data_IF_409557917260
#
_entry.id   IF_409557917260
#
_cell.length_a   1.000
_cell.length_b   1.000
_cell.length_c   1.000
_cell.angle_alpha   90.00
_cell.angle_beta   90.00
_cell.angle_gamma   90.00
#
_symmetry.space_group_name_H-M   'P 1'
#
loop_
_entity.id
_entity.type
_entity.pdbx_description
1 polymer ?
#
# COMPACT_ATOMS: atom_id res chain seq x y z
N UNK A 1 15.54 11.71 5.71
CA UNK A 1 14.35 11.24 5.56
C UNK A 1 14.67 10.31 4.74
N UNK A 2 13.12 9.04 4.15
CA UNK A 2 13.71 8.02 3.62
C UNK A 2 12.87 8.52 2.24
N UNK A 3 14.24 8.04 1.05
CA UNK A 3 14.33 8.38 -0.55
C UNK A 3 14.40 9.89 -0.43
N UNK A 4 15.23 10.57 0.29
CA UNK A 4 16.27 11.61 -0.47
C UNK A 4 16.76 11.37 -1.77
N UNK A 5 16.76 12.35 -2.21
CA UNK A 5 18.10 12.65 -3.84
C UNK A 5 19.28 12.45 -3.17
N UNK A 6 19.51 11.16 -4.21
CA UNK A 6 21.76 11.12 -4.10
C UNK A 6 22.05 10.98 -5.60
N UNK A 7 23.37 11.91 -5.47
CA UNK A 7 23.88 11.78 -6.62
C UNK A 7 22.72 11.94 -7.61
N UNK A 8 23.00 11.29 -8.86
CA UNK A 8 21.90 11.27 -9.71
C UNK A 8 20.65 11.10 -9.90
N UNK A 9 19.88 10.66 -9.14
CA UNK A 9 18.62 10.09 -8.42
C UNK A 9 17.98 10.96 -7.46
N UNK A 10 17.11 11.50 -8.31
CA UNK A 10 15.73 12.44 -7.54
C UNK A 10 14.81 11.07 -5.96
N UNK A 11 14.56 11.59 -5.74
CA UNK A 11 13.96 11.01 -4.25
C UNK A 11 13.06 10.38 -5.19
N UNK A 12 11.95 10.29 -5.99
CA UNK A 12 11.61 9.53 -6.99
C UNK A 12 11.94 8.21 -7.13
N UNK A 13 12.74 8.43 -7.69
CA UNK A 13 13.92 7.63 -8.51
C UNK A 13 14.63 6.27 -7.23
N UNK A 14 14.47 6.96 -6.46
CA UNK A 14 15.13 6.28 -4.95
C UNK A 14 13.56 5.12 -4.34
N UNK A 15 12.41 6.10 -4.40
CA UNK A 15 11.15 5.69 -4.14
C UNK A 15 10.74 4.42 -4.72
N UNK A 16 10.89 4.31 -6.41
CA UNK A 16 11.12 3.53 -7.59
C UNK A 16 11.96 2.34 -7.40
N UNK A 17 13.16 2.66 -7.06
CA UNK A 17 13.95 1.64 -6.73
C UNK A 17 13.43 0.42 -5.63
N UNK A 18 12.70 1.28 -4.76
CA UNK A 18 12.60 0.26 -3.49
C UNK A 18 11.42 -0.17 -3.86
N UNK A 19 10.03 0.51 -4.73
CA UNK A 19 9.19 -0.22 -4.80
C UNK A 19 9.28 -1.78 -6.02
N UNK A 20 10.24 -1.46 -6.89
CA UNK A 20 10.63 -2.63 -7.33
C UNK A 20 11.39 -3.96 -6.71
N UNK A 21 11.33 -3.64 -5.64
CA UNK A 21 11.87 -5.04 -4.54
C UNK A 21 10.54 -5.73 -4.25
N UNK A 22 9.54 -5.46 -4.21
CA UNK A 22 8.32 -5.63 -3.91
C UNK A 22 7.12 -5.82 -4.89
N UNK A 23 7.12 -4.52 -5.95
CA UNK A 23 6.44 -4.90 -7.59
C UNK A 23 7.27 -5.12 -8.56
N UNK A 24 8.22 -6.19 -9.25
CA UNK A 24 8.51 -6.17 -10.15
C UNK A 24 8.48 -5.41 -11.56
N UNK A 25 9.03 -4.62 -11.84
CA UNK A 25 8.43 -4.32 -13.34
C UNK A 25 7.93 -2.53 -12.82
N UNK A 26 7.67 -2.30 -11.58
CA UNK A 26 7.40 -1.18 -10.94
C UNK A 26 7.52 0.07 -11.90
N UNK A 27 6.40 0.98 -12.31
CA UNK A 27 6.82 2.27 -12.94
C UNK A 27 5.47 3.10 -12.50
N UNK A 28 5.63 4.37 -12.40
CA UNK A 28 5.04 5.58 -12.11
C UNK A 28 4.01 5.31 -13.39
N UNK A 29 2.74 5.06 -13.20
CA UNK A 29 1.61 4.89 -14.31
C UNK A 29 1.23 3.75 -14.57
N UNK A 30 1.82 2.85 -14.36
CA UNK A 30 1.75 1.48 -14.80
C UNK A 30 0.05 1.03 -14.51
N UNK A 31 -0.30 0.31 -15.97
CA UNK A 31 -1.82 0.47 -15.74
C UNK A 31 -2.45 -0.63 -15.33
N UNK A 32 -1.48 -2.01 -15.05
CA UNK A 32 -1.98 -3.14 -14.98
C UNK A 32 -1.72 -3.93 -13.34
N UNK A 33 -1.23 -2.60 -12.76
CA UNK A 33 -1.19 -2.96 -11.40
C UNK A 33 -1.75 -3.49 -10.22
N UNK A 34 -3.22 -3.03 -10.55
CA UNK A 34 -3.82 -3.80 -9.73
C UNK A 34 -4.37 -5.37 -10.03
N UNK A 35 -4.18 -5.51 -11.53
CA UNK A 35 -4.70 -6.86 -11.98
C UNK A 35 -3.12 -8.09 -11.43
N UNK A 36 -1.97 -7.44 -11.28
CA UNK A 36 -1.16 -8.36 -10.50
C UNK A 36 -1.29 -8.47 -8.77
N UNK A 37 -1.84 -7.27 -8.49
CA UNK A 37 -2.19 -7.26 -7.05
C UNK A 37 -3.27 -7.94 -6.31
N UNK A 38 -4.53 -7.73 -7.27
CA UNK A 38 -5.65 -8.52 -6.86
C UNK A 38 -6.31 -9.17 -5.92
N UNK A 39 -4.96 -10.29 -6.11
CA UNK A 39 -4.98 -11.38 -5.30
C UNK A 39 -4.80 -11.67 -3.70
N UNK A 40 -3.70 -10.69 -3.52
CA UNK A 40 -3.15 -10.00 -2.13
C UNK A 40 -4.59 -8.98 -1.04
N UNK A 41 -5.22 -9.09 -1.88
CA UNK A 41 -6.64 -7.66 -1.46
C UNK A 41 -6.74 -8.25 -0.02
N UNK A 42 -7.00 -9.70 0.44
CA UNK A 42 -7.35 -10.07 1.72
C UNK A 42 -6.70 -9.86 2.04
N UNK A 43 -4.95 -10.22 2.33
CA UNK A 43 -3.95 -9.69 2.98
C UNK A 43 -3.67 -8.58 3.21
N UNK A 44 -3.74 -7.95 2.44
CA UNK A 44 -3.69 -6.10 2.53
C UNK A 44 -4.90 -5.54 3.53
N UNK A 45 -6.33 -6.28 3.47
CA UNK A 45 -7.35 -5.78 4.20
C UNK A 45 -6.74 -6.29 5.96
N UNK A 46 -6.55 -7.53 5.78
CA UNK A 46 -5.54 -7.89 7.45
C UNK A 46 -4.93 -6.84 7.99
N UNK A 47 -3.87 -6.73 7.47
CA UNK A 47 -2.29 -6.15 7.74
C UNK A 47 -2.79 -4.30 8.12
N UNK A 48 -4.64 -3.74 7.11
CA UNK A 48 -4.74 -2.32 7.57
C UNK A 48 -4.97 -2.11 8.79
N UNK A 49 -6.08 -3.71 9.40
CA UNK A 49 -6.57 -3.90 10.43
C UNK A 49 -5.93 -3.87 11.18
N UNK A 50 -4.88 -4.68 11.16
CA UNK A 50 -3.69 -4.84 11.97
C UNK A 50 -2.78 -3.30 12.45
N UNK A 51 -2.50 -2.59 11.34
CA UNK A 51 -1.98 -1.39 11.44
C UNK A 51 -2.48 -0.65 12.28
N UNK A 52 -3.76 -0.37 11.78
CA UNK A 52 -4.90 0.20 12.88
C UNK A 52 -4.99 -0.18 14.22
N UNK A 53 -4.73 -1.18 14.51
CA UNK A 53 -4.79 -1.33 15.98
C UNK A 53 -3.35 -1.28 17.18
N UNK A 54 -2.37 -1.66 16.22
CA UNK A 54 -1.24 -1.36 16.61
C UNK A 54 -1.00 0.50 17.07
N UNK A 55 -1.53 1.26 16.28
CA UNK A 55 -1.82 2.73 16.02
C UNK A 55 -2.26 3.07 17.01
N UNK A 56 -3.78 2.43 17.34
CA UNK A 56 -4.46 2.96 18.49
C UNK A 56 -4.24 2.49 19.92
N UNK A 57 -3.30 1.39 19.76
CA UNK A 57 -2.98 1.43 21.13
C UNK A 57 -1.43 1.86 21.31
N UNK A 58 -0.86 2.45 20.47
CA UNK A 58 0.80 3.49 20.51
C UNK A 58 0.35 4.51 20.58
N UNK A 59 -0.96 4.69 20.63
CA UNK A 59 -1.57 6.91 20.83
C UNK A 59 -0.88 7.52 19.42
N UNK A 60 -0.27 6.66 18.38
CA UNK A 60 0.36 7.30 17.57
C UNK A 60 -0.51 7.45 15.91
N UNK A 61 -0.18 9.12 15.98
CA UNK A 61 -0.64 8.97 14.25
C UNK A 61 0.15 8.49 13.42
N UNK A 62 0.72 7.38 13.34
CA UNK A 62 1.14 6.89 11.78
C UNK A 62 -0.02 6.67 11.10
N UNK A 63 0.16 6.99 9.72
CA UNK A 63 -0.90 6.82 8.78
C UNK A 63 -1.75 5.73 8.81
N UNK A 64 -2.81 5.75 9.72
CA UNK A 64 -4.20 4.23 9.87
C UNK A 64 -5.30 4.86 8.56
N UNK A 65 -5.43 3.89 8.02
CA UNK A 65 -6.25 3.80 6.71
C UNK A 65 -7.88 3.04 7.30
N UNK A 66 -9.40 3.54 7.13
CA UNK A 66 -10.07 3.30 7.18
C UNK A 66 -10.40 2.20 5.69
N UNK A 67 -9.76 2.49 4.79
CA UNK A 67 -10.14 2.16 3.36
C UNK A 67 -10.60 0.66 3.55
N UNK A 68 -10.08 -0.43 4.31
CA UNK A 68 -10.38 -1.70 4.55
C UNK A 68 -11.74 -2.18 4.67
N UNK A 69 -12.16 -0.75 5.38
CA UNK A 69 -14.02 -0.97 5.36
C UNK A 69 -14.76 -0.45 4.59
N UNK A 70 -14.19 0.22 3.54
CA UNK A 70 -15.30 0.69 2.07
C UNK A 70 -14.77 -0.94 1.47
N UNK A 71 -13.27 -1.13 1.25
CA UNK A 71 -13.18 -2.31 0.47
C UNK A 71 -13.85 -3.49 0.98
N UNK A 72 -14.15 -4.27 2.51
CA UNK A 72 -15.17 -5.10 3.01
C UNK A 72 -16.33 -5.05 2.06
N UNK A 73 -16.99 -3.40 2.04
CA UNK A 73 -18.29 -2.86 1.94
C UNK A 73 -18.80 -3.57 0.49
N UNK A 74 -17.72 -3.32 -0.08
CA UNK A 74 -17.68 -2.97 -1.75
C UNK A 74 -17.74 -4.98 -2.44
N UNK A 75 -17.08 -5.63 -1.26
CA UNK A 75 -16.93 -6.73 -1.76
C UNK A 75 -18.14 -7.72 -1.19
N UNK A 76 -18.71 -7.27 -0.17
CA UNK A 76 -20.08 -8.04 0.73
C UNK A 76 -21.24 -7.70 -0.51
N UNK A 77 -20.80 -6.38 -1.46
CA UNK A 77 -21.87 -6.02 -2.01
C UNK A 77 -22.24 -6.50 -3.81
N UNK A 78 -20.93 -7.26 -3.81
CA UNK A 78 -20.50 -7.88 -4.86
C UNK A 78 -21.04 -9.63 -4.68
N UNK A 79 -21.17 -9.99 -3.42
CA UNK A 79 -21.34 -11.39 -3.07
C UNK A 79 -23.23 -11.75 -3.11
N UNK A 80 -23.87 -10.51 -2.89
CA UNK A 80 -25.21 -10.28 -3.24
C UNK A 80 -25.59 -11.01 -4.50
#
# INVERSE_FOLDING_TARGET
HPFMAAGAKSSCDNLIDRLSGFIPDYTKGKKDIYSGLAKQTNHAIDWSKRSLREADANATDNPTTYVYELVEYLQRLKSL
#
